data_IF_020247998477
#
_entry.id   IF_020247998477
#
_cell.length_a   1.000
_cell.length_b   1.000
_cell.length_c   1.000
_cell.angle_alpha   90.00
_cell.angle_beta   90.00
_cell.angle_gamma   90.00
#
_symmetry.space_group_name_H-M   'P 1'
#
loop_
_entity.id
_entity.type
_entity.pdbx_description
1 polymer ?
#
# COMPACT_ATOMS: atom_id res chain seq x y z
N UNK A 1 15.81 -11.54 1.24
CA UNK A 1 15.03 -12.20 2.27
C UNK A 1 15.04 -13.74 2.65
N UNK A 2 13.67 -13.71 2.34
CA UNK A 2 13.20 -15.08 2.47
C UNK A 2 13.98 -16.14 1.66
N UNK A 3 14.46 -16.32 0.45
CA UNK A 3 15.02 -17.15 -0.20
C UNK A 3 16.57 -17.31 1.08
N UNK A 4 17.08 -16.45 1.87
CA UNK A 4 18.23 -16.77 2.36
C UNK A 4 17.81 -18.21 3.33
N UNK A 5 19.42 -18.69 3.91
CA UNK A 5 19.76 -19.65 4.58
C UNK A 5 19.19 -19.56 5.64
N UNK A 6 19.31 -18.25 6.18
CA UNK A 6 18.69 -18.08 7.59
C UNK A 6 17.18 -18.00 7.80
N UNK A 7 16.67 -17.50 6.54
CA UNK A 7 15.38 -17.68 6.53
C UNK A 7 14.75 -19.22 6.40
N UNK A 8 15.14 -20.23 5.67
CA UNK A 8 14.61 -21.80 5.36
C UNK A 8 14.80 -22.10 6.80
N UNK A 9 16.07 -21.97 7.82
CA UNK A 9 15.83 -22.96 8.90
C UNK A 9 14.70 -22.21 9.68
N UNK A 10 14.20 -21.27 9.82
CA UNK A 10 12.98 -20.38 10.60
C UNK A 10 11.43 -21.50 9.88
N UNK A 11 11.59 -21.44 8.44
CA UNK A 11 10.46 -22.11 7.95
C UNK A 11 10.73 -23.22 8.11
N UNK A 12 11.51 -24.02 8.23
CA UNK A 12 11.55 -25.60 8.41
C UNK A 12 10.96 -26.03 10.07
N UNK A 13 10.73 -24.40 11.02
CA UNK A 13 10.47 -24.19 12.35
C UNK A 13 8.68 -23.40 12.38
N UNK A 14 8.38 -23.81 11.25
CA UNK A 14 6.80 -23.59 10.95
C UNK A 14 6.74 -21.63 11.08
N UNK A 15 7.85 -21.38 10.79
CA UNK A 15 7.29 -20.10 10.34
C UNK A 15 7.18 -19.15 8.82
N UNK A 16 5.97 -18.43 9.14
CA UNK A 16 5.36 -18.07 8.09
C UNK A 16 6.39 -16.74 7.27
N UNK A 17 6.12 -16.40 5.87
CA UNK A 17 7.41 -15.08 5.67
C UNK A 17 5.58 -13.89 5.77
N UNK A 18 6.44 -12.45 6.49
CA UNK A 18 5.81 -11.36 5.85
C UNK A 18 5.20 -10.94 4.65
N UNK A 19 4.09 -11.08 4.22
CA UNK A 19 3.42 -10.50 2.83
C UNK A 19 3.87 -9.28 3.02
N UNK A 20 4.19 -8.99 1.22
CA UNK A 20 4.13 -7.52 1.09
C UNK A 20 2.42 -7.15 0.61
N UNK A 21 2.10 -6.09 1.62
CA UNK A 21 0.54 -5.74 1.35
C UNK A 21 1.23 -4.27 0.64
N UNK A 22 0.28 -4.09 -0.64
CA UNK A 22 -0.26 -3.26 -0.83
C UNK A 22 -1.49 -2.51 -0.54
N UNK A 23 -1.21 -0.82 -0.36
CA UNK A 23 -2.04 -0.14 -0.11
C UNK A 23 -2.09 1.37 -0.36
N UNK A 24 -3.58 1.88 -0.33
CA UNK A 24 -3.93 2.73 -1.06
C UNK A 24 -3.95 3.05 -2.90
N UNK A 25 -4.67 1.62 -3.10
CA UNK A 25 -4.22 1.30 -4.23
C UNK A 25 -5.72 1.92 -5.25
N UNK A 26 -6.58 2.53 -4.79
CA UNK A 26 -7.06 3.15 -6.00
C UNK A 26 -6.35 4.46 -6.21
N UNK A 27 -7.17 4.31 -7.85
CA UNK A 27 -6.66 5.55 -8.77
C UNK A 27 -7.23 6.78 -7.95
N UNK A 28 -6.42 7.98 -8.07
CA UNK A 28 -6.61 9.31 -7.22
C UNK A 28 -6.84 10.10 -8.69
N UNK A 29 -6.27 9.81 -9.89
CA UNK A 29 -6.78 10.81 -11.04
C UNK A 29 -7.30 9.90 -12.05
N UNK A 30 -8.27 10.31 -12.82
CA UNK A 30 -9.92 10.23 -13.23
C UNK A 30 -8.93 10.03 -14.67
N UNK A 31 -7.82 10.60 -15.32
CA UNK A 31 -7.37 9.83 -16.33
C UNK A 31 -6.62 8.69 -16.58
N UNK A 32 -6.45 7.68 -15.32
CA UNK A 32 -6.02 6.63 -15.58
C UNK A 32 -7.40 5.83 -14.89
N UNK A 33 -7.44 4.65 -15.67
CA UNK A 33 -8.22 3.25 -15.03
C UNK A 33 -8.10 3.20 -13.49
N UNK A 34 -8.90 3.18 -12.96
CA UNK A 34 -9.46 3.35 -11.65
C UNK A 34 -9.42 1.90 -11.04
N UNK A 35 -9.27 0.32 -11.86
CA UNK A 35 -8.35 -1.02 -11.53
C UNK A 35 -6.79 -0.41 -11.21
N UNK A 36 -5.63 0.71 -12.20
CA UNK A 36 -4.37 0.46 -12.60
C UNK A 36 -3.49 -0.19 -11.94
N UNK A 37 -3.77 0.18 -10.33
CA UNK A 37 -2.96 -0.38 -9.09
C UNK A 37 -2.71 -1.58 -8.94
N UNK A 38 -4.45 -2.23 -8.72
CA UNK A 38 -5.04 -3.55 -8.74
C UNK A 38 -4.21 -4.34 -9.76
N UNK A 39 -4.00 -3.96 -11.26
CA UNK A 39 -3.81 -5.51 -12.13
C UNK A 39 -2.29 -5.08 -12.24
N UNK A 40 -1.56 -3.85 -11.97
CA UNK A 40 -0.13 -4.03 -12.12
C UNK A 40 0.70 -4.33 -11.17
N UNK A 41 0.17 -5.07 -9.91
CA UNK A 41 0.37 -5.50 -8.53
C UNK A 41 0.16 -6.62 -8.60
N UNK A 42 -0.49 -7.63 -9.41
CA UNK A 42 -0.51 -9.18 -9.31
C UNK A 42 0.29 -10.04 -9.28
N UNK A 43 1.00 -10.07 -8.15
CA UNK A 43 2.42 -11.44 -7.87
C UNK A 43 1.90 -12.40 -6.92
N UNK A 44 2.76 -13.21 -6.72
CA UNK A 44 2.45 -14.60 -5.79
C UNK A 44 2.95 -13.72 -4.34
N UNK A 45 2.35 -14.04 -3.33
CA UNK A 45 2.87 -13.74 -1.55
C UNK A 45 2.47 -12.18 -1.39
N UNK A 46 2.01 -11.90 -2.20
CA UNK A 46 1.48 -10.78 -1.83
C UNK A 46 -0.58 -10.26 -1.88
N UNK A 47 -0.14 -9.45 -0.93
CA UNK A 47 -2.06 -9.11 -0.67
C UNK A 47 -1.99 -7.57 -1.07
N UNK A 48 -2.89 -7.29 -1.56
CA UNK A 48 -3.48 -5.93 -1.81
C UNK A 48 -5.02 -5.86 -1.50
N UNK A 49 -4.91 -4.79 0.01
CA UNK A 49 -5.88 -3.94 0.64
C UNK A 49 -6.59 -2.82 -0.18
N UNK A 50 -7.82 -3.30 -1.05
CA UNK A 50 -8.64 -1.90 -1.90
C UNK A 50 -10.01 -1.87 -1.13
N UNK A 51 -10.56 -0.35 -0.91
CA UNK A 51 -12.04 -0.27 -0.63
C UNK A 51 -12.95 -0.92 -1.58
N UNK A 52 -14.45 -0.88 -1.37
CA UNK A 52 -15.06 -1.51 -1.76
C UNK A 52 -15.64 -1.33 -3.25
N UNK A 53 -15.43 0.23 -3.70
CA UNK A 53 -15.46 0.77 -5.16
C UNK A 53 -14.43 0.40 -5.77
N UNK A 54 -13.00 0.21 -5.69
CA UNK A 54 -12.23 -0.38 -6.12
C UNK A 54 -12.14 -1.95 -6.41
N UNK A 55 -12.62 -2.79 -5.20
CA UNK A 55 -12.79 -4.01 -6.01
C UNK A 55 -14.21 -4.26 -6.66
N UNK A 56 -15.30 -3.55 -6.44
CA UNK A 56 -16.53 -3.47 -7.80
C UNK A 56 -15.66 -3.11 -8.87
N UNK A 57 -15.08 -2.14 -9.46
CA UNK A 57 -14.53 -1.46 -10.28
C UNK A 57 -13.87 -2.79 -10.98
N UNK A 58 -12.68 -3.38 -10.28
CA UNK A 58 -11.87 -4.64 -10.51
C UNK A 58 -12.81 -5.89 -10.80
N UNK A 59 -14.20 -6.15 -10.02
CA UNK A 59 -15.20 -6.80 -10.86
C UNK A 59 -15.82 -7.14 -12.04
N UNK A 60 -16.21 -5.54 -12.77
CA UNK A 60 -16.84 -5.01 -13.46
C UNK A 60 -15.35 -5.44 -14.50
N UNK A 61 -14.41 -5.04 -14.44
CA UNK A 61 -13.89 -4.30 -15.95
C UNK A 61 -12.24 -4.67 -15.46
N UNK A 62 -12.00 -5.31 -14.35
CA UNK A 62 -10.41 -5.55 -13.94
C UNK A 62 -10.08 -6.82 -15.25
N UNK A 63 -8.58 -6.72 -15.45
CA UNK A 63 -7.81 -7.52 -16.19
C UNK A 63 -7.12 -8.30 -15.08
N UNK A 64 -7.12 -9.72 -14.60
CA UNK A 64 -6.26 -10.53 -14.00
C UNK A 64 -5.19 -11.04 -14.04
N UNK A 65 -3.70 -10.64 -14.39
CA UNK A 65 -3.09 -11.49 -14.89
C UNK A 65 -1.53 -11.26 -13.74
N UNK A 66 -0.33 -11.99 -13.79
CA UNK A 66 0.27 -11.65 -13.33
C UNK A 66 1.04 -10.82 -13.55
N UNK A 67 1.80 -9.40 -13.47
CA UNK A 67 2.28 -8.49 -13.57
C UNK A 67 3.75 -7.89 -12.95
N UNK A 68 3.52 -8.23 -11.63
CA UNK A 68 4.72 -7.52 -11.02
C UNK A 68 5.85 -7.79 -10.95
N UNK A 69 6.14 -8.81 -11.94
CA UNK A 69 7.68 -9.24 -12.13
C UNK A 69 7.66 -8.57 -13.66
N UNK A 70 6.90 -8.52 -14.27
CA UNK A 70 7.02 -7.56 -15.77
C UNK A 70 8.08 -6.50 -15.62
N UNK A 71 8.64 -6.75 -16.39
CA UNK A 71 9.63 -5.25 -17.23
C UNK A 71 10.67 -4.91 -15.84
N UNK A 72 11.24 -5.95 -15.32
CA UNK A 72 11.77 -5.12 -13.78
C UNK A 72 12.75 -3.92 -14.58
N UNK A 73 13.67 -4.18 -15.85
CA UNK A 73 14.40 -3.59 -16.20
C UNK A 73 14.11 -1.88 -16.12
N UNK A 74 13.20 -1.91 -17.04
CA UNK A 74 12.05 -0.45 -16.81
C UNK A 74 11.73 0.00 -15.53
N UNK A 75 11.39 -0.91 -14.58
CA UNK A 75 11.46 -0.12 -13.24
C UNK A 75 12.19 0.21 -12.22
N UNK A 76 13.52 -0.38 -12.61
CA UNK A 76 15.09 0.23 -12.32
C UNK A 76 15.27 1.63 -13.52
N UNK A 77 15.17 0.98 -14.19
CA UNK A 77 15.13 2.54 -14.96
C UNK A 77 14.59 3.93 -14.83
N UNK A 78 13.49 3.96 -14.44
CA UNK A 78 12.40 4.79 -14.22
C UNK A 78 12.96 5.05 -12.02
N UNK A 79 13.09 4.74 -11.53
CA UNK A 79 13.69 5.24 -9.99
C UNK A 79 15.09 5.75 -10.62
N UNK A 80 15.74 5.01 -11.34
CA UNK A 80 17.59 6.21 -11.75
C UNK A 80 17.34 7.41 -12.39
N UNK A 81 16.45 7.50 -13.65
CA UNK A 81 16.13 8.48 -14.35
C UNK A 81 14.74 9.79 -13.14
N UNK A 82 14.39 9.23 -11.82
CA UNK A 82 13.83 10.07 -10.75
C UNK A 82 14.62 10.76 -10.01
N UNK A 83 15.67 9.75 -9.90
CA UNK A 83 16.84 10.23 -9.43
C UNK A 83 18.34 10.92 -9.76
N UNK A 84 18.25 10.87 -11.26
CA UNK A 84 18.98 11.66 -12.13
C UNK A 84 17.95 13.11 -12.40
N UNK A 85 16.86 13.01 -12.28
CA UNK A 85 15.87 14.42 -12.35
C UNK A 85 16.01 15.33 -10.96
N UNK A 86 16.88 14.44 -10.18
CA UNK A 86 16.92 15.41 -9.10
C UNK A 86 16.45 15.21 -7.28
N UNK A 87 15.15 13.96 -7.67
CA UNK A 87 14.11 13.60 -6.47
C UNK A 87 15.10 12.41 -5.98
N UNK A 88 15.04 13.24 -4.36
CA UNK A 88 15.36 11.90 -3.53
C UNK A 88 14.18 11.10 -2.79
N UNK A 89 14.12 10.11 -3.19
CA UNK A 89 13.09 9.13 -2.88
C UNK A 89 13.11 8.63 -1.72
N UNK A 90 14.36 9.21 -0.68
CA UNK A 90 14.30 8.34 0.60
C UNK A 90 13.85 9.76 1.23
N UNK A 91 14.60 10.65 0.97
CA UNK A 91 13.44 12.15 1.18
C UNK A 91 11.95 12.35 0.94
N UNK A 92 11.51 11.61 0.10
CA UNK A 92 10.04 11.57 -0.16
C UNK A 92 9.59 10.75 0.38
N UNK A 93 9.77 9.32 0.88
CA UNK A 93 9.41 8.15 1.75
C UNK A 93 9.19 8.93 2.59
N UNK A 94 10.40 9.83 3.54
CA UNK A 94 10.36 9.96 4.82
C UNK A 94 8.99 11.21 4.90
N UNK A 95 8.71 11.92 4.34
CA UNK A 95 7.84 13.11 3.88
C UNK A 95 6.61 12.28 4.10
N UNK A 96 6.44 11.33 3.06
CA UNK A 96 5.09 10.37 3.22
C UNK A 96 4.66 9.55 4.51
N UNK A 97 5.69 9.29 5.33
CA UNK A 97 5.76 8.62 6.63
C UNK A 97 4.97 9.58 7.54
N UNK A 98 5.70 10.85 7.11
CA UNK A 98 5.37 11.72 8.39
C UNK A 98 4.29 12.42 8.44
N UNK A 99 3.76 12.73 6.80
CA UNK A 99 1.98 13.36 6.69
C UNK A 99 1.27 12.31 6.90
N UNK A 100 1.76 10.71 6.95
CA UNK A 100 0.85 9.73 6.81
C UNK A 100 0.93 10.08 8.29
N UNK A 101 1.64 9.83 9.62
CA UNK A 101 1.00 9.58 10.68
C UNK A 101 0.19 10.65 11.18
N UNK A 102 0.22 12.27 10.54
CA UNK A 102 -0.41 13.13 10.85
C UNK A 102 -2.12 12.78 10.57
N UNK A 103 -1.99 12.17 9.04
CA UNK A 103 -3.45 11.88 8.64
C UNK A 103 -4.20 10.91 9.78
N UNK A 104 -3.14 10.34 10.25
CA UNK A 104 -4.10 9.26 10.97
C UNK A 104 -3.76 9.62 12.96
N UNK A 105 -3.34 10.69 13.10
CA UNK A 105 -3.58 11.31 14.27
C UNK A 105 -4.46 12.50 13.92
N UNK A 106 -4.99 13.03 13.28
CA UNK A 106 -5.89 14.15 13.17
C UNK A 106 -7.51 13.39 13.66
N UNK A 107 -7.36 11.96 12.72
CA UNK A 107 -8.58 12.03 12.53
C UNK A 107 -8.75 11.07 14.01
N UNK A 108 -8.18 10.57 14.74
CA UNK A 108 -7.96 9.82 16.04
C UNK A 108 -8.16 10.87 16.97
N UNK A 109 -7.82 11.83 17.10
CA UNK A 109 -7.99 12.65 17.98
C UNK A 109 -9.70 13.41 17.79
N UNK A 110 -10.43 13.38 16.87
CA UNK A 110 -12.00 13.59 16.35
C UNK A 110 -12.56 12.61 16.60
N UNK A 111 -12.04 11.23 16.56
CA UNK A 111 -12.86 9.96 17.24
C UNK A 111 -12.88 10.25 18.55
N UNK A 112 -11.47 10.63 19.33
CA UNK A 112 -12.08 10.51 20.95
C UNK A 112 -12.72 12.04 21.61
N UNK A 113 -12.26 13.19 20.90
CA UNK A 113 -13.26 14.26 20.84
C UNK A 113 -15.02 13.73 20.95
N UNK A 114 -15.02 13.39 19.93
CA UNK A 114 -16.37 12.48 19.20
C UNK A 114 -17.35 11.59 20.18
N UNK A 115 -16.20 10.49 21.33
CA UNK A 115 -17.04 9.68 22.58
C UNK A 115 -17.11 10.62 23.91
N UNK A 116 -16.15 11.68 23.95
CA UNK A 116 -16.10 12.67 25.42
C UNK A 116 -17.26 13.46 25.27
N UNK A 117 -17.76 13.71 24.03
CA UNK A 117 -18.93 14.66 23.83
C UNK A 117 -20.29 13.74 23.94
N UNK A 118 -20.17 12.41 23.81
CA UNK A 118 -21.21 11.57 23.55
C UNK A 118 -21.50 10.84 25.40
N UNK A 119 -20.08 11.26 25.65
CA UNK A 119 -20.20 11.10 27.54
C UNK A 119 -20.89 12.01 27.87
N UNK A 120 -20.70 12.77 27.73
CA UNK A 120 -21.19 14.17 28.39
C UNK A 120 -22.55 14.33 28.21
N UNK A 121 -23.12 13.98 26.97
CA UNK A 121 -24.73 14.11 26.88
C UNK A 121 -25.38 13.01 27.03
N UNK A 122 -24.50 11.63 27.57
CA UNK A 122 -25.35 10.86 28.29
C UNK A 122 -25.01 10.96 29.62
N UNK A 123 -24.72 11.81 30.10
CA UNK A 123 -24.11 12.34 31.58
C UNK A 123 -23.81 11.23 32.71
N UNK A 124 -22.63 10.17 31.77
CA UNK A 124 -21.23 9.30 32.49
C UNK A 124 -20.11 9.98 32.29
#
# INVERSE_FOLDING_TARGET
LFSSERWKKLSEKGAVPQRLLWASTSSKDPAFKDTRYVEALIGPDTVNTIPLQTLEAFRDHGDPASRLEEDLDSAASILEKIKAGGIDMEAVAVQLENEGIDKFTEPFQKLLDAIEKQKEQAGV
#
